data_IF_983910353552
#
_entry.id   IF_983910353552
#
_cell.length_a   1.000
_cell.length_b   1.000
_cell.length_c   1.000
_cell.angle_alpha   90.00
_cell.angle_beta   90.00
_cell.angle_gamma   90.00
#
_symmetry.space_group_name_H-M   'P 1'
#
loop_
_entity.id
_entity.type
_entity.pdbx_description
1 polymer ?
#
# COMPACT_ATOMS: atom_id res chain seq x y z
N UNK A 1 0.81 27.07 22.92
CA UNK A 1 -0.08 26.13 22.05
C UNK A 1 -0.03 26.38 20.75
N UNK A 2 1.02 25.51 19.71
CA UNK A 2 0.90 25.46 18.32
C UNK A 2 1.80 26.22 17.59
N UNK A 3 2.89 25.57 17.55
CA UNK A 3 4.08 26.06 16.04
C UNK A 3 4.44 24.71 15.48
N UNK A 4 3.74 23.70 16.32
CA UNK A 4 3.98 22.60 15.55
C UNK A 4 3.22 21.96 14.61
N UNK A 5 2.22 22.52 14.21
CA UNK A 5 1.02 22.92 12.97
C UNK A 5 2.00 23.43 12.19
N UNK A 6 2.38 24.03 11.84
CA UNK A 6 3.18 24.97 10.38
C UNK A 6 4.25 24.24 10.29
N UNK A 7 5.07 23.13 10.94
CA UNK A 7 6.37 22.99 10.11
C UNK A 7 6.01 21.44 9.87
N UNK A 8 4.73 20.95 10.52
CA UNK A 8 3.77 19.47 9.78
C UNK A 8 2.70 19.82 9.36
N UNK A 9 2.38 20.26 8.44
CA UNK A 9 0.97 20.44 7.78
C UNK A 9 0.18 19.12 7.85
N UNK A 10 -0.90 18.76 8.41
CA UNK A 10 -1.82 17.82 8.09
C UNK A 10 -2.15 17.43 6.65
N UNK A 11 -2.28 19.30 5.91
CA UNK A 11 -3.02 18.90 4.10
C UNK A 11 -1.91 18.48 3.66
N UNK A 12 -0.63 19.06 3.99
CA UNK A 12 0.24 18.36 3.28
C UNK A 12 0.66 16.89 3.29
N UNK A 13 0.75 16.01 4.29
CA UNK A 13 0.19 14.97 4.67
C UNK A 13 -1.28 13.98 3.96
N UNK A 14 -2.28 14.79 3.44
CA UNK A 14 -3.20 14.27 2.77
C UNK A 14 -2.61 14.42 1.04
N UNK A 15 -2.48 16.05 1.17
CA UNK A 15 -2.02 16.57 -0.37
C UNK A 15 -0.95 14.86 -1.02
N UNK A 16 -0.53 14.43 -0.35
CA UNK A 16 0.53 13.44 -0.58
C UNK A 16 0.40 12.23 -0.67
N UNK A 17 -0.92 11.64 0.12
CA UNK A 17 -1.52 10.68 -0.14
C UNK A 17 -2.44 10.73 -1.42
N UNK A 18 -3.26 11.53 -1.62
CA UNK A 18 -4.07 11.39 -2.07
C UNK A 18 -3.17 11.84 -3.86
N UNK A 19 -1.54 12.27 -3.93
CA UNK A 19 -1.30 12.50 -5.13
C UNK A 19 -0.96 10.90 -5.98
N UNK A 20 -0.86 9.84 -4.87
CA UNK A 20 -0.51 8.39 -5.17
C UNK A 20 -1.09 7.53 -4.86
N UNK A 21 -2.59 7.50 -4.39
CA UNK A 21 -3.40 7.15 -4.53
C UNK A 21 -4.22 6.67 -5.61
N UNK A 22 -3.98 5.36 -6.09
CA UNK A 22 -4.52 4.79 -7.24
C UNK A 22 -6.17 4.65 -7.33
N UNK A 23 -6.61 5.15 -8.46
CA UNK A 23 -7.95 5.62 -8.77
C UNK A 23 -8.91 4.01 -8.35
N UNK A 24 -9.21 3.81 -7.31
CA UNK A 24 -9.71 2.78 -6.84
C UNK A 24 -11.23 2.53 -8.11
N UNK A 25 -11.76 3.64 -8.28
CA UNK A 25 -13.13 3.59 -9.13
C UNK A 25 -12.93 2.77 -10.51
N UNK A 26 -11.12 3.13 -11.58
CA UNK A 26 -11.80 2.40 -12.92
C UNK A 26 -11.13 1.04 -12.30
N UNK A 27 -11.12 0.10 -11.39
CA UNK A 27 -10.47 -1.49 -11.16
C UNK A 27 -11.53 -2.12 -10.69
N UNK A 28 -12.60 -1.68 -10.06
CA UNK A 28 -13.87 -2.82 -9.89
C UNK A 28 -14.54 -2.85 -10.85
N UNK A 29 -15.10 -1.58 -11.44
CA UNK A 29 -15.74 -2.03 -13.03
C UNK A 29 -15.26 -2.83 -13.64
N UNK A 30 -13.83 -2.44 -14.49
CA UNK A 30 -13.57 -3.36 -14.88
C UNK A 30 -13.40 -4.97 -15.12
N UNK A 31 -12.80 -5.41 -13.97
CA UNK A 31 -12.46 -6.76 -12.87
C UNK A 31 -13.82 -7.74 -13.27
N UNK A 32 -14.79 -7.32 -12.79
CA UNK A 32 -16.44 -8.17 -12.86
C UNK A 32 -16.52 -8.54 -13.99
N UNK A 33 -16.24 -8.63 -14.67
CA UNK A 33 -16.09 -9.62 -16.32
C UNK A 33 -15.33 -10.24 -16.68
N UNK A 34 -14.28 -10.23 -16.23
CA UNK A 34 -12.79 -11.51 -16.82
C UNK A 34 -12.81 -12.31 -15.16
N UNK A 35 -12.86 -13.73 -15.87
CA UNK A 35 -12.22 -14.89 -15.25
C UNK A 35 -10.67 -14.40 -15.48
N UNK A 36 -9.45 -14.22 -14.55
CA UNK A 36 -8.68 -14.31 -14.44
C UNK A 36 -8.29 -15.69 -14.61
N UNK A 37 -7.77 -16.41 -15.89
CA UNK A 37 -7.53 -17.54 -16.35
C UNK A 37 -5.78 -17.43 -15.57
N UNK A 38 -5.18 -17.06 -14.27
CA UNK A 38 -4.01 -16.87 -14.08
C UNK A 38 -4.37 -18.20 -12.61
N UNK A 39 -4.13 -19.40 -12.64
CA UNK A 39 -3.50 -20.05 -11.70
C UNK A 39 -1.90 -19.49 -11.22
N UNK A 40 -0.90 -19.29 -10.58
CA UNK A 40 -0.55 -19.94 -9.45
C UNK A 40 0.32 -18.76 -8.74
N UNK A 41 -0.05 -18.74 -7.14
CA UNK A 41 0.90 -18.32 -6.34
C UNK A 41 0.59 -16.64 -5.81
N UNK A 42 -0.27 -16.53 -4.79
CA UNK A 42 -0.88 -15.44 -4.17
C UNK A 42 0.26 -14.42 -3.44
N UNK A 43 1.37 -15.42 -3.67
CA UNK A 43 2.77 -14.66 -2.94
C UNK A 43 3.48 -13.87 -4.29
N UNK A 44 3.36 -14.46 -5.05
CA UNK A 44 4.24 -14.08 -6.52
C UNK A 44 3.29 -12.51 -6.61
N UNK A 45 1.71 -12.76 -6.74
CA UNK A 45 1.17 -11.38 -6.75
C UNK A 45 1.47 -10.44 -6.13
N UNK A 46 1.15 -10.74 -4.83
CA UNK A 46 1.67 -9.25 -3.50
C UNK A 46 2.86 -9.21 -3.08
N UNK A 47 4.10 -10.10 -4.03
CA UNK A 47 5.54 -9.32 -4.39
C UNK A 47 5.95 -8.42 -5.49
N UNK A 48 4.50 -8.93 -6.68
CA UNK A 48 4.66 -7.67 -7.77
C UNK A 48 3.92 -6.62 -7.48
N UNK A 49 3.20 -6.25 -6.51
CA UNK A 49 2.64 -5.12 -5.31
C UNK A 49 3.12 -4.36 -5.36
N UNK A 50 3.84 -4.99 -4.71
CA UNK A 50 5.08 -4.46 -3.53
C UNK A 50 5.89 -3.60 -4.47
N UNK A 51 6.74 -4.39 -5.33
CA UNK A 51 7.52 -3.95 -6.29
C UNK A 51 7.20 -2.73 -6.79
N UNK A 52 5.59 -2.78 -7.54
CA UNK A 52 4.99 -1.62 -8.53
C UNK A 52 5.11 -0.41 -7.57
N UNK A 53 4.29 -0.73 -6.25
CA UNK A 53 4.45 0.62 -4.62
C UNK A 53 5.73 0.87 -4.22
N UNK A 54 6.89 0.20 -4.09
CA UNK A 54 8.06 0.78 -4.01
C UNK A 54 8.24 2.45 -4.73
N UNK A 55 8.28 2.44 -5.76
CA UNK A 55 8.30 3.72 -6.81
C UNK A 55 7.45 4.31 -6.24
N UNK A 56 6.16 4.11 -5.77
CA UNK A 56 4.87 5.05 -5.35
C UNK A 56 5.39 5.43 -3.94
N UNK A 57 6.03 5.00 -3.41
CA UNK A 57 6.03 5.40 -1.85
C UNK A 57 7.33 6.37 -1.86
N UNK A 58 8.31 6.10 -2.74
CA UNK A 58 8.90 6.87 -3.13
C UNK A 58 8.68 8.83 -3.46
N UNK A 59 7.97 8.72 -4.25
CA UNK A 59 6.92 9.59 -4.46
C UNK A 59 6.14 10.27 -3.38
N UNK A 60 5.47 9.21 -2.97
CA UNK A 60 4.99 9.72 -1.53
C UNK A 60 5.92 10.49 -0.71
N UNK A 61 7.00 9.55 -0.19
CA UNK A 61 8.06 10.05 0.80
C UNK A 61 8.55 11.50 0.71
N UNK A 62 8.78 11.92 -0.71
CA UNK A 62 9.16 13.57 -1.53
C UNK A 62 8.13 14.07 -1.48
N UNK A 63 7.15 13.96 -1.25
CA UNK A 63 5.83 14.95 -0.63
C UNK A 63 5.82 15.51 0.92
N UNK A 64 6.10 14.38 1.25
CA UNK A 64 6.04 14.48 3.21
C UNK A 64 6.86 15.63 3.20
N UNK A 65 6.62 16.34 4.08
CA UNK A 65 6.79 18.03 4.79
C UNK A 65 8.11 17.44 5.34
N UNK A 66 9.67 18.32 5.17
CA UNK A 66 10.99 18.04 5.30
C UNK A 66 11.74 16.64 4.82
N UNK A 67 11.08 16.08 4.47
CA UNK A 67 11.54 14.73 4.06
C UNK A 67 12.94 14.85 2.83
N UNK A 68 12.14 15.37 1.89
CA UNK A 68 13.22 16.00 0.99
C UNK A 68 14.36 16.94 1.51
N UNK A 69 14.22 17.60 3.08
CA UNK A 69 15.26 18.33 2.94
C UNK A 69 16.67 17.28 3.75
N UNK A 70 16.18 16.28 4.42
CA UNK A 70 16.75 15.49 4.71
C UNK A 70 18.30 14.77 3.94
N UNK A 71 19.70 14.97 4.98
CA UNK A 71 20.66 13.91 3.86
C UNK A 71 20.01 12.68 2.55
N UNK A 72 20.70 12.63 1.93
CA UNK A 72 20.19 11.76 1.06
C UNK A 72 20.20 10.02 1.48
N UNK A 73 21.32 9.92 2.60
CA UNK A 73 21.52 8.66 3.15
C UNK A 73 20.57 8.67 3.87
N UNK A 74 19.73 9.65 4.55
CA UNK A 74 18.78 9.57 5.75
C UNK A 74 18.04 9.34 4.90
N UNK A 75 17.46 10.02 3.94
CA UNK A 75 16.50 9.34 3.22
C UNK A 75 16.24 7.92 3.00
N UNK A 76 17.46 7.54 2.45
CA UNK A 76 17.29 6.00 2.12
C UNK A 76 17.60 4.96 3.33
N UNK A 77 17.75 5.37 4.28
CA UNK A 77 17.45 4.65 5.80
C UNK A 77 16.17 4.47 6.17
N UNK A 78 15.46 5.37 6.52
CA UNK A 78 14.07 5.90 6.67
C UNK A 78 13.55 4.93 5.73
N UNK A 79 13.33 4.99 4.36
CA UNK A 79 12.94 4.36 3.45
C UNK A 79 13.05 2.68 3.72
N UNK A 80 13.79 2.09 3.82
CA UNK A 80 14.79 0.93 3.69
C UNK A 80 14.40 -0.06 5.16
N UNK A 81 14.27 1.01 6.29
CA UNK A 81 13.60 0.50 7.28
C UNK A 81 12.17 0.67 7.30
N UNK A 82 11.56 1.29 6.62
CA UNK A 82 9.88 1.79 6.63
C UNK A 82 9.16 1.04 5.58
N UNK A 83 9.68 0.59 4.48
CA UNK A 83 8.97 0.49 3.52
C UNK A 83 7.85 -0.76 4.08
N UNK A 84 8.30 -1.84 4.15
CA UNK A 84 7.18 -3.23 4.88
C UNK A 84 6.14 -2.39 5.44
N UNK A 85 6.45 -1.33 6.51
CA UNK A 85 4.99 -1.14 7.35
C UNK A 85 4.19 -0.42 6.49
N UNK A 86 4.69 0.72 6.02
CA UNK A 86 4.13 1.73 5.23
C UNK A 86 3.15 1.30 3.84
N UNK A 87 4.14 -0.07 3.23
CA UNK A 87 2.77 -0.61 1.82
C UNK A 87 2.01 -1.06 2.67
N UNK A 88 2.39 -1.93 3.97
CA UNK A 88 0.92 -3.10 4.37
C UNK A 88 0.00 -1.46 5.17
N UNK A 89 0.01 -0.82 5.85
CA UNK A 89 -0.80 0.07 5.74
C UNK A 89 -1.21 0.90 4.48
N UNK A 90 -0.67 0.98 3.66
CA UNK A 90 -1.72 2.00 2.46
C UNK A 90 -2.73 0.50 1.98
N UNK A 91 -1.84 -0.78 1.63
CA UNK A 91 -2.90 -1.68 1.00
C UNK A 91 -4.33 -1.96 1.90
N UNK A 92 -3.99 -1.95 3.21
CA UNK A 92 -4.71 -2.40 4.46
C UNK A 92 -5.96 -1.70 4.30
N UNK A 93 -5.70 0.22 3.95
CA UNK A 93 -5.83 1.34 4.20
C UNK A 93 -7.53 0.92 3.06
N UNK A 94 -6.97 0.71 2.11
CA UNK A 94 -7.69 0.25 0.73
C UNK A 94 -8.63 -0.81 0.93
N UNK A 95 -8.11 -1.98 1.40
CA UNK A 95 -8.74 -3.04 1.98
C UNK A 95 -9.89 -3.18 2.67
N UNK A 96 -9.82 -1.84 3.35
CA UNK A 96 -11.59 -1.66 4.71
C UNK A 96 -12.49 -1.84 3.97
N UNK A 97 -13.18 -1.62 2.74
CA UNK A 97 -14.25 -1.96 2.35
C UNK A 97 -14.18 -3.63 1.29
N UNK A 98 -13.48 -4.54 1.27
CA UNK A 98 -12.82 -5.63 1.17
C UNK A 98 -13.31 -6.81 2.06
N UNK A 99 -14.72 -7.38 1.90
CA UNK A 99 -14.56 -8.58 2.99
C UNK A 99 -13.63 -9.90 2.44
N UNK A 100 -13.14 -10.29 3.47
CA UNK A 100 -12.64 -11.46 3.81
C UNK A 100 -11.11 -11.74 2.44
N UNK A 101 -10.61 -9.89 2.37
CA UNK A 101 -9.43 -10.45 1.37
C UNK A 101 -8.64 -8.82 1.28
N UNK A 102 -7.38 -8.92 0.76
CA UNK A 102 -7.13 -7.51 0.55
C UNK A 102 -7.14 -7.21 -1.00
N UNK A 103 -7.27 -5.86 -1.28
CA UNK A 103 -6.87 -5.23 -2.75
C UNK A 103 -5.56 -4.99 -2.69
N UNK A 104 -5.11 -5.44 -3.62
CA UNK A 104 -3.59 -4.85 -4.51
C UNK A 104 -3.76 -3.91 -5.09
N UNK A 105 -2.40 -3.00 -4.89
CA UNK A 105 -2.34 -1.36 -6.34
C UNK A 105 -2.33 -2.23 -7.98
N UNK A 106 -2.44 -3.24 -7.94
CA UNK A 106 -2.57 -3.82 -9.26
C UNK A 106 -4.44 -4.24 -9.64
N UNK A 107 -5.14 -3.83 -8.20
CA UNK A 107 -6.41 -4.10 -8.39
C UNK A 107 -6.83 -5.63 -8.67
N UNK A 108 -5.92 -6.68 -8.36
CA UNK A 108 -6.19 -7.63 -7.53
C UNK A 108 -6.88 -8.02 -6.43
N UNK A 109 -7.91 -8.75 -6.23
CA UNK A 109 -8.11 -9.40 -5.06
C UNK A 109 -7.32 -10.97 -4.34
N UNK A 110 -6.70 -10.47 -3.57
CA UNK A 110 -6.58 -11.74 -2.59
C UNK A 110 -7.42 -11.88 -1.94
N UNK A 111 -7.93 -13.15 -1.63
CA UNK A 111 -8.95 -14.01 -1.01
C UNK A 111 -8.00 -14.62 0.30
N UNK A 112 -8.73 -14.24 1.48
CA UNK A 112 -8.30 -15.55 2.66
C UNK A 112 -7.61 -16.90 2.16
N UNK A 113 -8.91 -17.40 1.62
CA UNK A 113 -8.61 -19.13 1.30
C UNK A 113 -7.13 -18.93 0.47
N UNK A 114 -6.79 -18.45 -0.33
CA UNK A 114 -6.06 -18.65 -1.13
C UNK A 114 -4.49 -18.10 -0.62
N UNK A 115 -4.47 -17.18 0.39
CA UNK A 115 -3.39 -16.83 1.53
C UNK A 115 -3.12 -17.90 2.18
N UNK A 116 -4.28 -18.75 2.62
CA UNK A 116 -4.18 -19.96 3.26
C UNK A 116 -3.38 -21.18 2.61
N UNK A 117 -4.02 -21.27 1.75
CA UNK A 117 -2.94 -22.05 1.04
C UNK A 117 -2.30 -22.12 0.38
N UNK A 118 -1.40 -20.85 0.14
CA UNK A 118 -0.36 -20.44 -0.11
C UNK A 118 0.99 -20.23 0.98
N UNK A 119 0.29 -20.75 2.42
CA UNK A 119 1.11 -20.51 3.52
C UNK A 119 1.47 -19.52 3.86
N UNK A 120 0.63 -18.42 3.55
CA UNK A 120 0.68 -16.95 4.42
C UNK A 120 -0.72 -16.46 5.36
N UNK A 121 -1.33 -17.38 5.23
CA UNK A 121 -2.84 -17.22 5.92
C UNK A 121 -2.83 -16.50 7.61
N UNK A 122 -1.60 -16.71 7.90
CA UNK A 122 -1.35 -16.59 9.37
C UNK A 122 -1.14 -14.75 9.62
N UNK A 123 -0.19 -14.54 8.75
CA UNK A 123 0.08 -13.20 8.44
C UNK A 123 -0.63 -11.96 8.12
N UNK A 124 -1.74 -12.96 6.82
CA UNK A 124 -2.83 -12.63 6.23
C UNK A 124 -3.74 -11.96 7.05
N UNK A 125 -4.21 -13.06 8.12
CA UNK A 125 -5.31 -12.65 8.81
C UNK A 125 -5.29 -11.83 9.99
N UNK A 126 -3.74 -11.47 10.26
CA UNK A 126 -3.23 -10.55 10.90
C UNK A 126 -3.56 -9.17 10.59
N UNK A 127 -3.61 -8.80 9.49
CA UNK A 127 -3.51 -7.90 8.46
C UNK A 127 -4.70 -8.09 8.39
N UNK A 128 -5.84 -8.50 8.51
CA UNK A 128 -7.24 -8.42 8.04
C UNK A 128 -7.67 -7.82 9.67
N UNK A 129 -7.23 -7.91 10.86
CA UNK A 129 -7.66 -7.71 12.27
C UNK A 129 -7.47 -6.52 13.07
N UNK A 130 -5.75 -6.36 12.47
CA UNK A 130 -4.89 -4.90 13.22
C UNK A 130 -6.02 -3.86 12.49
#
# INVERSE_FOLDING_TARGET
>A
TSCANEDMPVEKILEAEQAVEPKTETYIETNLGVPSNSPNDPVTNICQAADKQLFTLVEWAKRIPHFSELPLDDQVILLRAGWNELLIASFSHRSITIKDGILLATGLHVHRNSAHSAGVGAIFDRVLTE
#
